data_IF_829245019908
#
_entry.id   IF_829245019908
#
_cell.length_a   1.000
_cell.length_b   1.000
_cell.length_c   1.000
_cell.angle_alpha   90.00
_cell.angle_beta   90.00
_cell.angle_gamma   90.00
#
_symmetry.space_group_name_H-M   'P 1'
#
loop_
_entity.id
_entity.type
_entity.pdbx_description
1 polymer ?
#
# COMPACT_ATOMS: atom_id res chain seq x y z
N UNK A 1 -18.88 17.71 -4.96
CA UNK A 1 -18.46 16.64 -5.50
C UNK A 1 -19.56 16.07 -6.61
N UNK A 2 -20.64 15.37 -5.33
CA UNK A 2 -21.75 14.49 -5.81
C UNK A 2 -23.06 15.88 -6.89
N UNK A 3 -22.75 16.96 -6.68
CA UNK A 3 -24.05 17.87 -7.25
C UNK A 3 -23.50 17.91 -8.55
N UNK A 4 -21.94 17.86 -9.37
CA UNK A 4 -21.98 18.17 -10.39
C UNK A 4 -21.54 16.77 -11.12
N UNK A 5 -22.01 15.48 -10.53
CA UNK A 5 -21.80 14.19 -11.51
C UNK A 5 -22.28 13.95 -12.69
N UNK A 6 -23.83 14.41 -12.46
CA UNK A 6 -24.77 14.19 -13.61
C UNK A 6 -24.01 14.76 -14.89
N UNK A 7 -23.64 15.88 -14.70
CA UNK A 7 -23.42 16.98 -15.80
C UNK A 7 -21.85 16.47 -16.13
N UNK A 8 -21.17 16.24 -15.18
CA UNK A 8 -19.44 16.61 -15.62
C UNK A 8 -19.30 14.46 -16.15
N UNK A 9 -19.58 13.65 -15.31
CA UNK A 9 -18.99 12.34 -15.72
C UNK A 9 -19.99 11.16 -15.81
N UNK A 10 -21.23 11.60 -15.89
CA UNK A 10 -22.11 10.45 -15.92
C UNK A 10 -21.97 9.55 -17.87
N UNK A 11 -22.13 10.78 -18.35
CA UNK A 11 -22.20 10.01 -19.81
C UNK A 11 -20.65 8.92 -19.96
N UNK A 12 -19.29 8.92 -18.95
CA UNK A 12 -18.43 8.40 -18.83
C UNK A 12 -17.98 7.41 -18.00
N UNK A 13 -18.54 7.21 -16.59
CA UNK A 13 -18.58 6.26 -16.04
C UNK A 13 -20.12 6.16 -15.24
N UNK A 14 -20.95 6.61 -15.44
CA UNK A 14 -22.19 5.69 -15.26
C UNK A 14 -22.97 6.86 -14.40
N UNK A 15 -24.31 5.86 -13.77
CA UNK A 15 -24.88 6.84 -12.46
C UNK A 15 -23.99 6.83 -11.32
N UNK A 16 -24.35 8.19 -10.42
CA UNK A 16 -24.21 7.84 -9.01
C UNK A 16 -24.64 6.91 -8.35
N UNK A 17 -23.75 6.02 -7.64
CA UNK A 17 -24.03 5.02 -6.78
C UNK A 17 -23.90 5.24 -5.19
N UNK A 18 -24.99 5.15 -4.88
CA UNK A 18 -25.01 5.36 -3.18
C UNK A 18 -23.66 5.17 -1.94
N UNK A 19 -23.24 3.89 -2.22
CA UNK A 19 -21.86 3.55 -1.59
C UNK A 19 -20.98 4.38 -2.30
N UNK A 20 -20.61 5.30 -3.16
CA UNK A 20 -19.60 5.96 -3.85
C UNK A 20 -19.44 7.33 -2.47
N UNK A 21 -20.40 7.83 -1.96
CA UNK A 21 -20.70 8.99 -1.19
C UNK A 21 -20.23 8.25 0.43
N UNK A 22 -20.23 7.18 0.35
CA UNK A 22 -20.07 6.24 2.28
C UNK A 22 -18.30 5.90 1.83
N UNK A 23 -17.71 5.80 0.55
CA UNK A 23 -16.07 5.21 0.11
C UNK A 23 -15.85 6.84 0.60
N UNK A 24 -16.00 8.06 0.14
CA UNK A 24 -15.39 9.50 -0.32
C UNK A 24 -15.42 9.60 1.23
N UNK A 25 -16.57 9.56 2.36
CA UNK A 25 -16.39 9.30 3.61
C UNK A 25 -15.17 9.11 4.80
N UNK A 26 -15.01 7.37 4.35
CA UNK A 26 -13.77 6.74 4.38
C UNK A 26 -13.13 7.02 4.14
N UNK A 27 -12.54 7.86 3.10
CA UNK A 27 -11.36 8.28 2.09
C UNK A 27 -10.86 9.62 3.07
N UNK A 28 -11.70 10.45 3.48
CA UNK A 28 -11.44 11.52 4.58
C UNK A 28 -10.57 11.45 5.64
N UNK A 29 -11.44 10.08 5.83
CA UNK A 29 -11.17 9.59 7.49
C UNK A 29 -10.22 8.72 7.25
N UNK A 30 -8.94 8.57 6.09
CA UNK A 30 -7.80 7.86 5.86
C UNK A 30 -7.05 8.95 6.38
N UNK A 31 -5.86 8.27 6.76
CA UNK A 31 -4.66 9.04 7.91
C UNK A 31 -4.74 9.24 8.88
N UNK A 32 -5.92 9.65 9.76
CA UNK A 32 -6.15 9.65 11.52
C UNK A 32 -5.21 8.16 11.83
N UNK A 33 -4.54 8.46 12.99
CA UNK A 33 -3.95 7.38 13.32
C UNK A 33 -4.96 6.94 14.26
N UNK A 34 -6.13 7.51 14.88
CA UNK A 34 -7.06 7.01 15.80
C UNK A 34 -8.45 6.40 14.94
N UNK A 35 -8.24 6.83 13.62
CA UNK A 35 -9.30 5.69 12.47
C UNK A 35 -8.47 5.07 11.49
N UNK A 36 -7.15 4.76 11.08
CA UNK A 36 -6.46 4.49 10.44
C UNK A 36 -5.04 3.73 10.29
N UNK A 37 -4.34 3.74 11.45
CA UNK A 37 -3.42 2.77 11.47
C UNK A 37 -3.64 0.92 11.84
N UNK A 38 -3.69 0.58 10.55
CA UNK A 38 -3.83 -0.90 10.24
C UNK A 38 -2.31 -1.17 10.51
N UNK A 39 -2.00 -2.12 11.52
CA UNK A 39 -0.79 -2.94 11.50
C UNK A 39 -0.55 -4.15 10.87
N UNK A 40 0.14 -4.45 9.59
CA UNK A 40 -0.01 -5.45 8.59
C UNK A 40 1.22 -6.09 9.18
N UNK A 41 0.46 -7.75 8.93
CA UNK A 41 2.03 -8.58 9.13
C UNK A 41 1.69 -9.42 8.22
N UNK A 42 2.66 -9.07 7.42
CA UNK A 42 2.76 -9.58 5.94
C UNK A 42 3.69 -10.67 5.85
N UNK A 43 3.83 -12.09 6.50
CA UNK A 43 4.83 -13.34 6.26
C UNK A 43 5.74 -13.31 5.29
N UNK A 44 4.96 -13.08 3.47
CA UNK A 44 5.31 -13.93 2.55
C UNK A 44 6.47 -12.20 2.29
N UNK A 45 6.08 -11.00 2.28
CA UNK A 45 6.48 -10.00 2.27
C UNK A 45 8.25 -10.10 3.02
N UNK A 46 8.13 -10.17 4.15
CA UNK A 46 9.21 -10.40 4.84
C UNK A 46 10.01 -11.16 4.80
N UNK A 47 9.68 -12.22 4.14
CA UNK A 47 10.65 -13.58 3.81
C UNK A 47 10.83 -13.03 2.56
N UNK A 48 10.63 -12.98 1.20
CA UNK A 48 11.08 -12.10 0.03
C UNK A 48 11.64 -10.78 0.09
N UNK A 49 12.16 -10.17 1.00
CA UNK A 49 12.79 -9.08 0.96
C UNK A 49 14.33 -9.86 1.71
N UNK A 50 13.64 -10.85 2.86
CA UNK A 50 15.19 -11.54 3.49
C UNK A 50 15.92 -12.71 2.70
N UNK A 51 15.09 -12.89 1.60
CA UNK A 51 15.25 -13.68 0.70
C UNK A 51 16.88 -12.79 -0.86
N UNK A 52 16.62 -11.63 -0.68
CA UNK A 52 17.42 -10.87 -1.73
C UNK A 52 18.81 -10.99 -0.97
N UNK A 53 19.21 -11.36 0.47
CA UNK A 53 20.62 -11.57 0.74
C UNK A 53 21.21 -13.13 1.34
N UNK A 54 22.39 -13.06 1.29
CA UNK A 54 23.13 -14.37 2.04
C UNK A 54 23.37 -14.13 3.40
N UNK A 55 22.94 -13.92 4.12
CA UNK A 55 23.22 -13.64 5.84
C UNK A 55 22.15 -14.06 6.22
N UNK A 56 22.88 -14.60 7.82
CA UNK A 56 21.61 -15.21 8.47
C UNK A 56 21.33 -13.93 9.50
N UNK A 57 19.72 -14.42 9.85
CA UNK A 57 19.18 -13.07 10.47
C UNK A 57 19.04 -11.53 9.29
N UNK A 58 18.57 -11.94 8.47
CA UNK A 58 18.47 -10.30 7.55
C UNK A 58 17.16 -9.25 8.39
N UNK A 59 17.90 -7.99 8.41
CA UNK A 59 16.54 -7.29 8.55
C UNK A 59 16.43 -5.96 7.45
N UNK A 60 15.40 -5.90 6.94
CA UNK A 60 14.96 -5.11 5.74
C UNK A 60 14.40 -4.15 6.27
N UNK A 61 14.60 -2.93 5.82
CA UNK A 61 14.28 -1.75 6.05
C UNK A 61 12.65 -1.40 4.77
N UNK A 62 11.23 -0.90 5.24
CA UNK A 62 10.37 -1.08 4.56
C UNK A 62 9.66 0.32 5.36
N UNK A 63 9.05 1.29 4.30
CA UNK A 63 7.64 1.97 4.51
C UNK A 63 6.37 1.44 3.50
N UNK A 64 5.42 1.24 4.73
CA UNK A 64 4.64 0.63 3.55
C UNK A 64 3.29 1.57 4.02
N UNK A 65 2.51 1.68 3.03
CA UNK A 65 1.31 2.38 3.00
C UNK A 65 0.12 1.15 2.58
N UNK A 66 -0.82 1.39 3.17
CA UNK A 66 -2.29 0.51 3.25
C UNK A 66 -2.92 1.47 2.12
N UNK A 67 -3.57 1.30 1.25
CA UNK A 67 -4.05 1.84 0.34
C UNK A 67 -5.43 0.61 -0.07
N UNK A 68 -6.68 1.47 0.36
CA UNK A 68 -8.11 0.42 0.34
C UNK A 68 -8.55 0.39 -0.86
N UNK A 69 -8.56 1.68 -1.59
CA UNK A 69 -9.37 1.93 -2.89
C UNK A 69 -8.46 1.74 -4.67
N UNK A 70 -9.17 1.05 -5.33
CA UNK A 70 -8.20 1.11 -6.58
C UNK A 70 -9.23 2.01 -7.55
N UNK A 71 -9.21 1.98 -8.78
CA UNK A 71 -9.71 2.91 -9.88
C UNK A 71 -11.20 2.83 -9.63
N UNK A 72 -11.85 4.27 -9.76
CA UNK A 72 -13.12 4.58 -9.32
C UNK A 72 -13.63 4.23 -7.69
N UNK A 73 -12.72 4.65 -7.00
CA UNK A 73 -13.22 4.58 -5.18
C UNK A 73 -13.66 2.84 -5.45
N UNK A 74 -13.52 1.83 -5.69
CA UNK A 74 -13.51 0.49 -5.64
C UNK A 74 -12.50 -0.10 -5.10
N UNK A 75 -13.35 -0.67 -3.91
CA UNK A 75 -12.66 -1.95 -3.04
C UNK A 75 -11.81 -2.58 -3.45
N UNK A 76 -10.40 -2.14 -3.07
CA UNK A 76 -9.35 -3.06 -3.95
C UNK A 76 -8.23 -3.18 -2.33
N UNK A 77 -8.09 -3.51 -1.62
CA UNK A 77 -7.14 -3.24 -0.58
C UNK A 77 -5.78 -3.88 -1.18
N UNK A 78 -4.54 -2.80 -1.32
CA UNK A 78 -3.34 -3.66 -2.00
C UNK A 78 -2.07 -2.58 -1.00
N UNK A 79 -0.76 -2.84 -1.07
CA UNK A 79 0.13 -2.48 -0.28
C UNK A 79 1.06 -1.67 -1.43
N UNK A 80 1.61 -0.45 -0.40
CA UNK A 80 2.42 0.43 -1.33
C UNK A 80 3.66 0.47 -0.60
N UNK A 81 4.64 -0.32 -1.43
CA UNK A 81 5.68 -1.26 -0.37
C UNK A 81 6.51 -0.02 -0.92
N UNK A 82 7.77 1.05 -0.09
CA UNK A 82 9.11 1.13 -0.49
C UNK A 82 10.36 0.12 0.31
N UNK A 83 10.96 -0.49 -0.21
CA UNK A 83 11.38 -1.63 0.33
C UNK A 83 13.08 -0.70 0.19
N UNK A 84 14.12 -1.15 1.19
CA UNK A 84 15.79 -1.55 0.82
C UNK A 84 16.10 -2.00 -0.18
N UNK A 85 16.96 -1.77 -0.83
CA UNK A 85 17.51 -3.05 -1.89
C UNK A 85 18.68 -3.68 -1.57
N UNK A 86 18.46 -4.27 -0.28
CA UNK A 86 19.00 -5.03 0.50
C UNK A 86 18.87 -5.29 2.14
N UNK A 87 19.43 -5.49 3.05
CA UNK A 87 19.11 -6.18 4.28
C UNK A 87 20.53 -5.27 5.24
N UNK A 88 20.06 -5.25 6.75
CA UNK A 88 20.58 -4.59 7.78
C UNK A 88 20.99 -6.12 8.23
N UNK A 89 22.31 -6.20 8.95
CA UNK A 89 22.78 -7.54 9.97
C UNK A 89 24.06 -6.81 10.83
N UNK A 90 24.06 -7.99 11.86
CA UNK A 90 25.35 -7.71 12.28
C UNK A 90 25.78 -6.15 12.71
N UNK A 91 24.75 -5.79 13.86
CA UNK A 91 24.42 -4.31 14.56
C UNK A 91 24.93 -3.52 13.61
N UNK A 92 24.13 -3.29 12.30
CA UNK A 92 24.10 -2.18 11.93
C UNK A 92 24.68 -2.43 9.82
N UNK A 93 25.57 -3.04 9.82
CA UNK A 93 26.00 -3.51 9.01
C UNK A 93 24.81 -3.80 7.61
N UNK A 94 25.23 -3.07 6.31
CA UNK A 94 24.01 -3.41 5.24
C UNK A 94 24.98 -4.20 3.83
N UNK A 95 24.00 -5.01 3.47
CA UNK A 95 24.06 -5.69 2.68
C UNK A 95 23.34 -5.69 1.05
N UNK A 96 23.77 -5.06 0.42
CA UNK A 96 22.95 -5.00 -1.13
C UNK A 96 22.34 -6.33 -1.73
N UNK A 97 21.15 -5.98 -1.62
CA UNK A 97 20.04 -7.46 -2.64
C UNK A 97 21.24 -8.26 -3.64
N UNK A 98 20.91 -9.36 -3.81
CA UNK A 98 21.39 -9.91 -5.10
C UNK A 98 20.42 -9.62 -6.42
N UNK A 99 21.20 -8.53 -7.32
CA UNK A 99 20.07 -8.65 -8.31
C UNK A 99 19.72 -9.62 -9.05
N UNK A 100 18.52 -9.92 -9.14
CA UNK A 100 17.92 -10.72 -10.54
C UNK A 100 18.68 -10.27 -11.61
N UNK A 101 18.72 -11.37 -12.38
CA UNK A 101 19.07 -11.02 -14.30
C UNK A 101 17.73 -10.79 -14.47
N UNK A 102 17.80 -9.80 -15.08
CA UNK A 102 16.39 -9.33 -15.59
C UNK A 102 16.65 -9.73 -17.30
#
# INVERSE_FOLDING_TARGET
MESVWEERYQSKYGFWRPYITNVIYRYLDCGDPHFGFARVKCGDCSQYLKESVSVDDPIPGAVIAVQTFGEFLNFNPHLHIIASDGCFYNNSEFMVGIEPNA
#
